data_IF_019762337003
#
_entry.id   IF_019762337003
#
_cell.length_a   1.000
_cell.length_b   1.000
_cell.length_c   1.000
_cell.angle_alpha   90.00
_cell.angle_beta   90.00
_cell.angle_gamma   90.00
#
_symmetry.space_group_name_H-M   'P 1'
#
loop_
_entity.id
_entity.type
_entity.pdbx_description
1 polymer ?
#
# COMPACT_ATOMS: atom_id res chain seq x y z
N UNK A 1 30.19 5.88 48.43
CA UNK A 1 29.06 6.47 48.01
C UNK A 1 29.41 7.42 46.52
N UNK A 2 29.54 6.07 45.60
CA UNK A 2 29.44 6.48 43.92
C UNK A 2 28.95 5.15 43.31
N UNK A 3 28.24 4.06 43.73
CA UNK A 3 27.83 3.00 43.42
C UNK A 3 25.99 3.14 43.14
N UNK A 4 25.11 4.11 44.51
CA UNK A 4 23.92 4.28 43.67
C UNK A 4 23.15 5.04 42.58
N UNK A 5 24.16 5.74 42.08
CA UNK A 5 23.89 6.65 40.72
C UNK A 5 24.00 5.57 39.83
N UNK A 6 24.66 4.39 39.47
CA UNK A 6 24.55 4.09 38.04
C UNK A 6 23.99 2.75 37.74
N UNK A 7 22.81 2.35 39.18
CA UNK A 7 21.90 1.46 38.83
C UNK A 7 20.18 2.18 37.77
N UNK A 8 20.19 2.96 38.03
CA UNK A 8 19.13 4.07 37.16
C UNK A 8 19.25 4.03 35.45
N UNK A 9 20.51 3.53 35.34
CA UNK A 9 20.53 3.87 33.72
C UNK A 9 20.42 2.64 32.80
N UNK A 10 20.14 1.08 33.40
CA UNK A 10 19.79 -0.21 32.86
C UNK A 10 18.77 -0.78 33.17
N UNK A 11 17.42 0.16 33.31
CA UNK A 11 16.21 -0.48 33.01
C UNK A 11 15.31 0.50 31.72
N UNK A 12 15.75 0.79 30.96
CA UNK A 12 15.59 1.24 29.47
C UNK A 12 15.41 0.18 28.87
N UNK A 13 14.75 -1.23 29.00
CA UNK A 13 14.49 -2.17 28.39
C UNK A 13 13.87 -2.03 27.10
N UNK A 14 14.83 -2.10 26.07
CA UNK A 14 14.75 -1.74 24.57
C UNK A 14 13.87 -2.95 24.32
N UNK A 15 12.43 -2.84 24.14
CA UNK A 15 11.48 -3.38 24.11
C UNK A 15 11.49 -3.34 22.21
N UNK A 16 12.15 -4.21 21.53
CA UNK A 16 11.76 -4.16 20.10
C UNK A 16 10.66 -4.82 20.03
N UNK A 17 9.82 -3.59 19.97
CA UNK A 17 8.12 -3.98 19.69
C UNK A 17 8.30 -4.43 17.73
N UNK A 18 7.96 -5.86 17.93
CA UNK A 18 8.02 -6.10 16.89
C UNK A 18 6.92 -5.57 15.87
N UNK A 19 7.22 -4.10 14.79
CA UNK A 19 6.72 -3.73 13.98
C UNK A 19 5.74 -4.49 13.21
N UNK A 20 4.86 -4.89 14.27
CA UNK A 20 3.31 -6.01 12.83
C UNK A 20 3.19 -4.20 12.44
N UNK A 21 3.96 -4.08 10.62
CA UNK A 21 3.23 -3.21 10.05
C UNK A 21 1.59 -3.84 9.94
N UNK A 22 0.42 -2.82 10.93
CA UNK A 22 -0.66 -3.19 10.05
C UNK A 22 -0.63 -3.01 8.44
N UNK A 23 -0.27 -3.94 7.63
CA UNK A 23 -0.61 -4.21 6.30
C UNK A 23 -2.12 -4.29 6.86
N UNK A 24 -2.98 -3.45 7.19
CA UNK A 24 -4.44 -4.11 6.73
C UNK A 24 -4.15 -3.97 5.16
N UNK A 25 -4.42 -5.50 5.23
CA UNK A 25 -4.42 -6.31 4.01
C UNK A 25 -5.77 -6.06 3.60
N UNK A 26 -6.52 -4.16 3.60
CA UNK A 26 -7.19 -3.97 3.13
C UNK A 26 -6.90 -4.34 0.93
N UNK A 27 -7.82 -5.28 0.94
CA UNK A 27 -7.57 -6.08 -0.43
C UNK A 27 -8.53 -4.75 -0.97
N UNK A 28 -7.51 -3.88 -1.73
CA UNK A 28 -7.88 -2.49 -2.27
C UNK A 28 -7.74 -3.14 -3.48
N UNK A 29 -9.29 -3.13 -4.22
CA UNK A 29 -9.87 -3.67 -4.67
C UNK A 29 -9.57 -2.88 -5.84
N UNK A 30 -8.36 -3.05 -6.79
CA UNK A 30 -8.55 -1.49 -8.06
C UNK A 30 -8.77 -2.28 -9.29
N UNK A 31 -8.88 -0.99 -10.36
CA UNK A 31 -9.19 -1.38 -11.49
C UNK A 31 -8.61 -1.17 -12.93
N UNK A 32 -8.43 -2.38 -13.98
CA UNK A 32 -7.64 -1.87 -14.57
C UNK A 32 -8.14 -1.73 -16.04
N UNK A 33 -7.91 -1.16 -16.98
CA UNK A 33 -7.96 -0.94 -18.45
C UNK A 33 -8.24 -2.28 -18.89
N UNK A 34 -9.34 -3.03 -19.53
CA UNK A 34 -8.98 -4.52 -19.95
C UNK A 34 -8.48 -4.60 -21.42
N UNK A 35 -7.94 -3.76 -22.29
CA UNK A 35 -6.94 -3.45 -23.14
C UNK A 35 -5.61 -4.51 -23.03
N UNK A 36 -5.54 -4.50 -22.20
CA UNK A 36 -3.94 -5.64 -21.81
C UNK A 36 -2.65 -3.97 -22.15
N UNK A 37 -2.98 -3.44 -22.64
CA UNK A 37 -1.79 -2.40 -22.81
C UNK A 37 -1.70 -1.30 -21.82
N UNK A 38 -2.69 -1.47 -20.67
CA UNK A 38 -2.30 -0.09 -19.46
C UNK A 38 -1.76 -0.64 -18.01
N UNK A 39 -0.84 0.52 -18.07
CA UNK A 39 -0.01 0.56 -17.21
C UNK A 39 0.09 0.79 -15.94
N UNK A 40 -1.82 1.24 -15.93
CA UNK A 40 -2.12 1.92 -14.53
C UNK A 40 -3.09 1.28 -14.07
N UNK A 41 -2.83 1.21 -12.96
CA UNK A 41 -4.51 0.71 -11.75
C UNK A 41 -4.74 1.63 -11.44
N UNK A 42 -6.69 2.08 -11.27
CA UNK A 42 -7.35 3.27 -10.46
C UNK A 42 -7.74 2.42 -9.45
N UNK A 43 -7.85 3.43 -8.42
CA UNK A 43 -8.52 3.16 -7.31
C UNK A 43 -10.07 3.00 -7.14
N UNK A 44 -10.58 3.76 -8.12
CA UNK A 44 -11.98 3.74 -8.65
C UNK A 44 -12.43 3.65 -9.97
N UNK A 45 -13.32 2.76 -9.98
CA UNK A 45 -14.15 2.53 -11.13
C UNK A 45 -14.91 3.94 -12.11
N UNK A 46 -15.04 4.88 -11.50
CA UNK A 46 -15.57 6.29 -11.93
C UNK A 46 -13.94 7.22 -12.15
N UNK A 47 -12.86 6.85 -11.68
CA UNK A 47 -11.69 7.41 -12.20
C UNK A 47 -11.52 8.15 -13.58
N UNK A 48 -11.29 9.62 -13.76
CA UNK A 48 -11.22 10.08 -14.74
C UNK A 48 -10.03 9.66 -16.02
N UNK A 49 -9.08 9.05 -15.61
CA UNK A 49 -8.11 8.36 -16.54
C UNK A 49 -8.89 7.32 -16.49
N UNK A 50 -9.62 6.53 -16.30
CA UNK A 50 -10.50 4.63 -16.27
C UNK A 50 -11.25 5.13 -17.55
N UNK A 51 -12.41 6.53 -17.31
CA UNK A 51 -13.23 6.71 -18.61
C UNK A 51 -12.72 6.76 -20.00
N UNK A 52 -12.03 6.85 -20.27
CA UNK A 52 -11.26 6.80 -21.39
C UNK A 52 -10.99 5.77 -22.04
N UNK A 53 -10.86 4.14 -21.05
CA UNK A 53 -11.04 2.77 -21.74
C UNK A 53 -12.61 2.70 -22.51
N UNK A 54 -12.04 2.43 -23.45
CA UNK A 54 -13.37 1.06 -24.02
C UNK A 54 -13.24 0.21 -24.58
N UNK A 55 -12.53 -0.59 -23.42
CA UNK A 55 -12.48 -1.92 -23.25
C UNK A 55 -12.86 -2.11 -21.41
N UNK A 56 -13.33 -3.14 -21.78
CA UNK A 56 -14.21 -3.86 -19.87
C UNK A 56 -13.11 -3.28 -19.12
N UNK A 57 -13.45 -2.87 -18.22
CA UNK A 57 -12.81 -2.75 -16.54
C UNK A 57 -11.91 -3.94 -16.15
N UNK A 58 -11.27 -4.34 -15.60
CA UNK A 58 -10.98 -5.77 -14.43
C UNK A 58 -10.61 -5.12 -13.25
N UNK A 59 -11.58 -5.84 -12.32
CA UNK A 59 -11.12 -5.57 -10.71
C UNK A 59 -10.33 -6.56 -10.64
N UNK A 60 -8.87 -6.23 -9.54
CA UNK A 60 -7.77 -6.98 -9.19
C UNK A 60 -7.81 -6.36 -7.98
N UNK A 61 -6.42 -7.13 -7.44
CA UNK A 61 -6.25 -6.23 -6.40
C UNK A 61 -4.91 -5.41 -6.15
N UNK A 62 -5.29 -4.89 -5.36
CA UNK A 62 -3.84 -3.61 -5.89
C UNK A 62 -2.58 -4.36 -5.30
N UNK A 63 -2.22 -5.79 -4.94
CA UNK A 63 -1.31 -6.22 -4.86
C UNK A 63 -0.41 -6.80 -6.11
N UNK A 64 -1.76 -7.66 -6.75
CA UNK A 64 -1.53 -7.95 -7.77
C UNK A 64 -1.12 -7.17 -9.21
N UNK A 65 -2.08 -6.01 -9.41
CA UNK A 65 -1.23 -4.76 -10.18
C UNK A 65 -0.28 -4.29 -10.06
N UNK A 66 0.32 -4.40 -8.58
CA UNK A 66 1.80 -4.05 -8.50
C UNK A 66 2.57 -5.15 -8.86
N UNK A 67 2.61 -6.59 -8.73
CA UNK A 67 3.21 -7.26 -9.02
C UNK A 67 3.20 -7.41 -10.53
N UNK A 68 2.58 -7.07 -11.47
CA UNK A 68 2.30 -6.69 -12.80
C UNK A 68 2.89 -5.45 -13.68
N UNK A 69 3.85 -4.88 -12.75
CA UNK A 69 4.61 -3.83 -12.84
C UNK A 69 3.60 -2.18 -13.35
N UNK A 70 2.39 -2.65 -13.16
CA UNK A 70 1.32 -1.64 -12.78
C UNK A 70 1.50 -0.44 -11.93
N UNK A 71 1.29 1.12 -12.42
CA UNK A 71 1.70 2.23 -11.55
C UNK A 71 0.26 2.92 -11.16
N UNK A 72 0.35 3.95 -10.22
CA UNK A 72 -1.48 4.41 -9.85
C UNK A 72 -1.31 5.56 -10.89
N UNK A 73 -2.63 5.46 -11.53
CA UNK A 73 -3.25 6.51 -12.21
C UNK A 73 -2.84 7.90 -11.80
N UNK A 74 -2.93 8.47 -10.68
CA UNK A 74 -2.63 9.51 -10.48
C UNK A 74 -3.76 10.94 -10.62
N UNK A 75 -5.00 10.54 -10.86
CA UNK A 75 -6.13 11.24 -11.25
C UNK A 75 -7.59 10.69 -10.50
N UNK A 76 -7.20 10.05 -9.20
CA UNK A 76 -8.54 9.76 -8.54
C UNK A 76 -7.96 10.50 -7.40
N UNK A 77 -9.45 11.41 -7.84
CA UNK A 77 -10.20 12.65 -7.04
C UNK A 77 -11.20 11.85 -6.67
#
# INVERSE_FOLDING_TARGET
>A
MKILFFVLFLLFNSVCTNKKVSVSETKETVYLCGSGRGKKYHLSASCRGLSNCHYKTIKTTLAKAKKEGKTLCGWEN
#
